data_IF_090520600046
#
_entry.id   IF_090520600046
#
_cell.length_a   1.000
_cell.length_b   1.000
_cell.length_c   1.000
_cell.angle_alpha   90.00
_cell.angle_beta   90.00
_cell.angle_gamma   90.00
#
_symmetry.space_group_name_H-M   'P 1'
#
loop_
_entity.id
_entity.type
_entity.pdbx_description
1 polymer ?
#
# COMPACT_ATOMS: atom_id res chain seq x y z
N UNK A 1 -24.29 -16.90 18.71
CA UNK A 1 -24.75 -16.19 17.72
C UNK A 1 -24.45 -16.94 16.14
N UNK A 2 -23.23 -18.15 16.39
CA UNK A 2 -23.16 -19.25 15.04
C UNK A 2 -24.44 -19.83 14.98
N UNK A 3 -25.26 -20.25 15.81
CA UNK A 3 -26.15 -21.48 15.22
C UNK A 3 -27.26 -20.68 15.05
N UNK A 4 -27.57 -19.07 15.46
CA UNK A 4 -28.19 -18.35 14.43
C UNK A 4 -28.02 -17.61 13.17
N UNK A 5 -26.80 -17.78 12.65
CA UNK A 5 -26.41 -17.28 11.62
C UNK A 5 -25.88 -18.74 10.44
N UNK A 6 -26.47 -20.08 10.93
CA UNK A 6 -25.88 -20.80 10.34
C UNK A 6 -26.85 -20.86 9.02
N UNK A 7 -28.38 -20.20 8.77
CA UNK A 7 -29.16 -20.36 7.41
C UNK A 7 -28.33 -19.67 6.74
N UNK A 8 -28.28 -18.60 6.95
CA UNK A 8 -27.87 -17.00 6.29
C UNK A 8 -26.07 -17.55 5.73
N UNK A 9 -25.07 -17.82 6.43
CA UNK A 9 -23.78 -18.26 5.72
C UNK A 9 -24.16 -19.54 4.36
N UNK A 10 -25.15 -20.72 5.07
CA UNK A 10 -25.40 -22.13 4.38
C UNK A 10 -26.03 -21.81 3.26
N UNK A 11 -26.85 -20.10 3.20
CA UNK A 11 -27.37 -19.78 1.66
C UNK A 11 -26.30 -19.28 0.72
N UNK A 12 -25.42 -19.08 1.50
CA UNK A 12 -24.11 -17.83 0.86
C UNK A 12 -23.30 -18.84 0.01
N UNK A 13 -22.92 -19.83 1.22
CA UNK A 13 -22.10 -21.39 0.93
C UNK A 13 -22.43 -21.82 -0.19
N UNK A 14 -24.19 -22.06 -0.62
CA UNK A 14 -24.56 -22.92 -2.31
C UNK A 14 -24.55 -22.21 -3.25
N UNK A 15 -24.17 -20.76 -3.26
CA UNK A 15 -23.78 -20.27 -4.16
C UNK A 15 -22.03 -19.98 -5.06
N UNK A 16 -22.59 -20.48 -6.35
CA UNK A 16 -21.27 -20.84 -7.23
C UNK A 16 -20.54 -19.72 -7.32
N UNK A 17 -20.61 -18.86 -7.08
CA UNK A 17 -19.77 -17.11 -6.88
C UNK A 17 -18.87 -17.01 -5.38
N UNK A 18 -19.41 -18.29 -4.77
CA UNK A 18 -19.16 -17.78 -3.17
C UNK A 18 -17.45 -18.81 -3.10
N UNK A 19 -16.35 -17.84 -3.05
CA UNK A 19 -15.04 -18.26 -2.54
C UNK A 19 -14.28 -18.89 -1.19
N UNK A 20 -15.28 -18.39 -0.42
CA UNK A 20 -15.01 -18.98 1.42
C UNK A 20 -16.05 -17.66 2.39
N UNK A 21 -16.17 -18.24 3.21
CA UNK A 21 -17.40 -17.96 4.32
C UNK A 21 -16.34 -18.15 5.92
N UNK A 22 -15.58 -17.28 6.01
CA UNK A 22 -15.34 -17.06 7.35
C UNK A 22 -15.80 -16.03 8.36
N UNK A 23 -16.04 -16.92 9.88
CA UNK A 23 -16.80 -16.20 10.98
C UNK A 23 -15.84 -16.05 11.97
N UNK A 24 -15.79 -14.31 12.52
CA UNK A 24 -14.91 -13.90 13.59
C UNK A 24 -15.68 -13.49 14.55
N UNK A 25 -15.54 -14.09 15.99
CA UNK A 25 -16.07 -13.81 17.33
C UNK A 25 -14.91 -12.93 18.30
N UNK A 26 -16.17 -11.71 18.70
CA UNK A 26 -15.53 -10.70 19.50
C UNK A 26 -15.00 -11.45 20.47
N UNK A 27 -13.33 -11.68 21.02
CA UNK A 27 -12.82 -12.55 21.99
C UNK A 27 -12.89 -11.39 22.90
N UNK A 28 -12.63 -10.23 22.98
CA UNK A 28 -13.06 -9.23 24.30
C UNK A 28 -14.19 -8.28 23.90
N UNK A 29 -14.47 -7.29 25.06
CA UNK A 29 -15.22 -6.36 24.90
C UNK A 29 -14.69 -5.40 24.41
N UNK A 30 -13.32 -4.70 24.79
CA UNK A 30 -12.91 -3.60 24.63
C UNK A 30 -11.94 -4.31 22.49
N UNK A 31 -11.81 -4.93 22.04
CA UNK A 31 -10.99 -5.55 20.87
C UNK A 31 -11.95 -4.66 19.26
N UNK A 32 -11.55 -3.74 19.18
CA UNK A 32 -11.68 -3.21 17.97
C UNK A 32 -12.13 -3.91 16.80
N UNK A 33 -11.52 -5.31 16.74
CA UNK A 33 -11.38 -6.34 15.42
C UNK A 33 -12.75 -6.52 15.33
N UNK A 34 -13.86 -6.18 15.49
CA UNK A 34 -15.04 -6.32 15.06
C UNK A 34 -15.99 -5.45 15.12
N UNK A 35 -15.56 -4.00 15.16
CA UNK A 35 -16.59 -2.89 15.06
C UNK A 35 -17.37 -2.87 16.28
N UNK A 36 -16.64 -3.41 17.41
CA UNK A 36 -17.86 -3.45 18.15
C UNK A 36 -18.84 -4.70 18.17
N UNK A 37 -19.18 -5.54 16.89
CA UNK A 37 -19.67 -6.28 16.82
C UNK A 37 -19.82 -7.48 17.40
N UNK A 38 -20.70 -8.38 18.02
CA UNK A 38 -20.39 -9.68 18.38
C UNK A 38 -19.78 -10.84 17.82
N UNK A 39 -20.11 -10.63 16.06
CA UNK A 39 -19.66 -11.57 15.00
C UNK A 39 -19.17 -10.76 13.85
N UNK A 40 -18.90 -11.02 13.07
CA UNK A 40 -18.60 -11.15 11.75
C UNK A 40 -18.37 -12.06 11.09
N UNK A 41 -19.41 -12.10 9.94
CA UNK A 41 -19.94 -13.28 9.09
C UNK A 41 -18.83 -12.27 7.54
N UNK A 42 -17.83 -12.94 7.78
CA UNK A 42 -16.95 -12.22 6.05
C UNK A 42 -17.09 -13.37 4.82
N UNK A 43 -17.42 -12.70 3.95
CA UNK A 43 -17.37 -14.03 2.93
C UNK A 43 -16.90 -13.37 1.29
N UNK A 44 -16.23 -13.90 0.89
CA UNK A 44 -15.37 -13.65 -0.58
C UNK A 44 -15.84 -14.17 -1.59
N UNK A 45 -16.16 -13.88 -2.47
CA UNK A 45 -16.53 -13.98 -3.85
C UNK A 45 -15.79 -13.62 -4.93
N UNK A 46 -15.88 -15.08 -5.86
CA UNK A 46 -14.62 -14.16 -7.33
C UNK A 46 -15.18 -13.05 -7.98
N UNK A 47 -16.23 -12.86 -7.97
CA UNK A 47 -16.71 -11.76 -8.62
C UNK A 47 -17.87 -10.67 -7.74
N UNK A 48 -18.08 -9.44 -7.69
CA UNK A 48 -19.28 -8.81 -7.27
C UNK A 48 -20.01 -7.66 -8.32
N UNK A 49 -20.84 -7.66 -8.42
CA UNK A 49 -21.44 -6.29 -8.60
C UNK A 49 -21.18 -4.96 -7.71
N UNK A 50 -21.62 -4.83 -6.89
CA UNK A 50 -21.37 -4.52 -5.43
C UNK A 50 -19.63 -4.24 -4.91
N UNK A 51 -18.90 -3.41 -5.01
CA UNK A 51 -17.51 -4.11 -4.15
C UNK A 51 -18.22 -4.27 -3.23
N UNK A 52 -18.39 -4.06 -1.85
CA UNK A 52 -18.43 -4.26 -0.73
C UNK A 52 -20.21 -4.19 -0.78
N UNK A 53 -21.01 -5.54 -0.12
CA UNK A 53 -22.09 -5.53 0.39
C UNK A 53 -22.12 -5.73 2.22
N UNK A 54 -23.05 -5.46 2.92
CA UNK A 54 -22.97 -4.95 3.75
C UNK A 54 -24.30 -5.16 4.43
N UNK A 55 -24.71 -6.25 5.27
CA UNK A 55 -25.75 -6.51 6.53
C UNK A 55 -25.29 -6.41 7.67
N UNK A 56 -26.13 -6.03 8.21
CA UNK A 56 -26.18 -6.29 10.16
C UNK A 56 -27.50 -6.98 10.38
N UNK A 57 -27.33 -7.73 11.50
CA UNK A 57 -28.12 -8.91 11.68
C UNK A 57 -28.14 -8.31 13.52
N UNK A 58 -29.28 -8.55 13.93
CA UNK A 58 -29.47 -8.65 15.63
C UNK A 58 -30.67 -9.47 16.00
N UNK A 59 -30.69 -10.41 17.17
CA UNK A 59 -31.67 -11.40 18.14
C UNK A 59 -32.17 -10.34 18.92
N UNK A 60 -31.43 -9.01 19.30
CA UNK A 60 -32.38 -8.79 20.52
C UNK A 60 -31.28 -8.20 21.60
N UNK A 61 -30.21 -9.20 21.94
CA UNK A 61 -29.06 -9.16 22.59
C UNK A 61 -27.70 -9.00 22.09
N UNK A 62 -27.59 -9.55 20.90
CA UNK A 62 -26.24 -10.01 20.08
C UNK A 62 -26.53 -9.42 18.45
N UNK A 63 -25.50 -8.55 18.10
CA UNK A 63 -25.61 -8.05 16.66
C UNK A 63 -24.35 -8.35 16.21
N UNK A 64 -24.78 -9.00 14.66
CA UNK A 64 -23.60 -9.27 13.61
C UNK A 64 -23.52 -8.59 12.34
N UNK A 65 -22.22 -8.40 12.13
CA UNK A 65 -22.45 -7.69 10.65
C UNK A 65 -21.89 -8.95 9.69
N UNK A 66 -22.24 -8.71 8.59
CA UNK A 66 -22.07 -9.89 7.08
C UNK A 66 -21.61 -9.36 6.57
N UNK A 67 -20.13 -9.00 6.23
CA UNK A 67 -19.68 -8.65 5.22
C UNK A 67 -19.40 -9.61 3.49
N UNK A 68 -19.67 -8.69 2.59
CA UNK A 68 -19.40 -9.39 1.41
C UNK A 68 -18.46 -8.80 0.58
N UNK A 69 -17.49 -9.17 -0.01
CA UNK A 69 -16.43 -8.73 -0.89
C UNK A 69 -15.86 -9.45 -1.98
N UNK A 70 -15.70 -9.20 -3.36
CA UNK A 70 -14.73 -10.09 -4.46
C UNK A 70 -13.20 -10.09 -4.07
N UNK A 71 -12.72 -11.02 -4.53
CA UNK A 71 -11.32 -11.53 -4.43
C UNK A 71 -10.61 -9.61 -4.59
N UNK A 72 -11.21 -9.45 -5.90
CA UNK A 72 -10.61 -8.48 -6.18
C UNK A 72 -10.39 -7.03 -5.13
N UNK A 73 -11.54 -6.68 -4.79
CA UNK A 73 -11.65 -5.88 -3.77
C UNK A 73 -11.00 -6.46 -2.25
N UNK A 74 -11.00 -7.42 -1.74
CA UNK A 74 -10.00 -8.11 -0.93
C UNK A 74 -8.33 -7.99 -1.65
N UNK A 75 -7.70 -8.04 -2.52
CA UNK A 75 -6.28 -8.07 -2.95
C UNK A 75 -6.39 -6.52 -2.95
N UNK A 76 -7.03 -5.63 -3.31
CA UNK A 76 -6.99 -4.13 -3.37
C UNK A 76 -7.41 -3.47 -1.84
N UNK A 77 -7.80 -4.49 -0.73
CA UNK A 77 -7.50 -4.16 0.70
C UNK A 77 -5.72 -4.19 0.74
N UNK A 78 -5.66 -5.95 0.26
CA UNK A 78 -4.47 -6.34 1.40
C UNK A 78 -3.11 -5.34 0.91
N UNK A 79 -3.27 -4.41 -0.35
CA UNK A 79 -2.31 -4.08 -1.55
C UNK A 79 -2.21 -2.12 -0.47
N UNK A 80 -3.48 -1.76 -0.61
CA UNK A 80 -3.59 -0.13 -0.13
C UNK A 80 -3.62 -0.15 1.34
N UNK A 81 -4.51 -1.09 2.45
CA UNK A 81 -4.15 -0.68 3.59
C UNK A 81 -3.26 -1.38 4.30
N UNK A 82 -3.10 -0.67 5.84
CA UNK A 82 -2.27 -1.13 7.03
C UNK A 82 -4.19 -1.61 7.67
N UNK A 83 -4.91 -2.10 7.35
CA UNK A 83 -6.14 -2.34 7.78
C UNK A 83 -6.01 -3.84 8.51
N UNK A 84 -4.97 -3.95 9.42
CA UNK A 84 -4.81 -5.25 10.27
C UNK A 84 -5.99 -5.59 10.93
N UNK A 85 -7.22 -4.95 10.86
CA UNK A 85 -8.43 -5.37 10.89
C UNK A 85 -8.72 -6.97 10.03
N UNK A 86 -8.90 -6.75 8.47
CA UNK A 86 -8.66 -7.82 7.42
C UNK A 86 -7.58 -8.48 7.59
N UNK A 87 -6.46 -8.07 7.61
CA UNK A 87 -5.52 -9.76 8.64
C UNK A 87 -5.89 -10.23 9.26
N UNK A 88 -6.45 -9.73 10.70
CA UNK A 88 -6.81 -10.26 11.69
C UNK A 88 -7.96 -11.46 11.82
N UNK A 89 -8.81 -11.03 10.57
CA UNK A 89 -10.24 -11.20 10.17
C UNK A 89 -9.71 -13.02 9.55
N UNK A 90 -9.10 -12.34 8.35
CA UNK A 90 -7.87 -13.46 7.63
C UNK A 90 -7.45 -14.34 8.22
N UNK A 91 -6.84 -14.14 9.33
CA UNK A 91 -5.69 -15.15 9.75
C UNK A 91 -6.83 -15.42 11.52
N UNK A 92 -7.45 -15.07 11.78
CA UNK A 92 -8.04 -15.36 13.20
C UNK A 92 -9.56 -16.09 12.55
N UNK A 93 -9.95 -15.69 12.10
CA UNK A 93 -11.08 -15.97 11.69
C UNK A 93 -11.58 -17.98 11.11
N UNK A 94 -12.51 -18.25 12.28
CA UNK A 94 -12.86 -19.58 11.40
C UNK A 94 -13.69 -19.80 10.16
N UNK A 95 -12.99 -20.99 9.94
CA UNK A 95 -13.09 -20.90 8.04
C UNK A 95 -14.46 -21.96 8.26
N UNK A 96 -15.75 -21.73 7.88
CA UNK A 96 -16.93 -22.37 7.59
C UNK A 96 -17.51 -22.84 6.46
N UNK A 97 -16.98 -22.31 5.06
CA UNK A 97 -16.77 -22.87 3.65
C UNK A 97 -15.77 -22.46 3.08
N UNK A 98 -14.88 -22.85 2.33
CA UNK A 98 -13.76 -23.14 1.72
C UNK A 98 -13.74 -23.94 0.29
N UNK A 99 -14.19 -23.06 -0.74
CA UNK A 99 -13.95 -23.55 -2.15
C UNK A 99 -12.68 -23.67 -2.87
N UNK A 100 -12.20 -24.94 -3.17
CA UNK A 100 -11.16 -25.20 -3.50
C UNK A 100 -9.90 -24.77 -2.35
N UNK A 101 -9.93 -24.55 -1.33
CA UNK A 101 -8.98 -24.07 -0.39
C UNK A 101 -8.50 -23.18 -0.09
N UNK A 102 -9.24 -22.08 -0.52
CA UNK A 102 -9.06 -20.79 -1.50
C UNK A 102 -8.36 -19.85 0.07
N UNK A 103 -9.40 -20.01 1.17
CA UNK A 103 -8.78 -19.25 2.59
C UNK A 103 -8.14 -19.49 3.28
N UNK A 104 -7.76 -20.83 3.47
CA UNK A 104 -6.63 -21.76 3.72
C UNK A 104 -5.38 -21.18 2.95
N UNK A 105 -5.17 -21.38 1.91
CA UNK A 105 -4.13 -20.77 1.19
C UNK A 105 -3.76 -19.14 1.20
N UNK A 106 -4.93 -18.36 1.78
CA UNK A 106 -4.75 -17.49 1.69
C UNK A 106 -4.06 -17.16 3.22
N UNK A 107 -4.88 -17.44 3.96
CA UNK A 107 -4.20 -17.78 5.42
C UNK A 107 -2.53 -18.07 5.57
N UNK A 108 -2.08 -19.12 4.92
CA UNK A 108 -0.92 -19.40 4.48
C UNK A 108 0.00 -18.35 3.90
N UNK A 109 -0.75 -17.93 2.68
CA UNK A 109 0.29 -17.27 2.05
C UNK A 109 0.65 -15.68 3.48
N UNK A 110 -0.42 -14.99 3.77
CA UNK A 110 -0.55 -14.11 5.00
C UNK A 110 0.57 -14.80 6.20
N UNK A 111 0.42 -15.80 6.67
CA UNK A 111 1.02 -16.43 7.85
C UNK A 111 2.76 -16.34 7.22
N UNK A 112 2.94 -16.62 6.15
CA UNK A 112 4.91 -16.88 5.63
C UNK A 112 4.68 -15.50 4.89
N UNK A 113 4.30 -14.80 4.32
CA UNK A 113 4.08 -13.25 3.65
C UNK A 113 3.16 -12.12 4.50
N UNK A 114 3.30 -11.80 5.72
CA UNK A 114 2.57 -10.89 6.06
C UNK A 114 2.46 -9.76 5.33
N UNK A 115 3.50 -9.02 4.41
CA UNK A 115 2.97 -7.62 3.96
C UNK A 115 3.07 -8.38 2.64
N UNK A 116 1.50 -8.84 2.05
CA UNK A 116 1.18 -8.70 0.46
C UNK A 116 1.59 -7.63 -0.12
N UNK A 117 1.80 -7.80 -1.18
CA UNK A 117 2.42 -6.90 -2.50
C UNK A 117 3.55 -6.08 -1.79
N UNK A 118 4.56 -6.57 -0.86
CA UNK A 118 6.00 -5.80 -0.51
C UNK A 118 6.16 -5.12 -1.21
N UNK A 119 6.32 -4.63 -2.30
CA UNK A 119 7.29 -4.75 -3.31
C UNK A 119 6.74 -3.26 -3.94
N UNK A 120 5.32 -3.40 -4.18
CA UNK A 120 4.38 -2.79 -4.62
C UNK A 120 3.85 -1.43 -3.50
N UNK A 121 4.07 -1.84 -1.95
CA UNK A 121 3.89 -0.80 -1.22
C UNK A 121 5.47 0.01 -0.77
N UNK A 122 6.07 -0.94 -1.06
CA UNK A 122 7.48 -0.07 -1.12
C UNK A 122 7.84 1.48 -2.42
N UNK A 123 7.18 0.80 -3.47
CA UNK A 123 7.34 1.67 -4.66
C UNK A 123 6.08 2.84 -4.56
N UNK A 124 5.56 2.67 -3.72
CA UNK A 124 4.05 3.79 -3.54
C UNK A 124 4.82 4.62 -2.55
N UNK A 125 5.30 4.03 -1.27
CA UNK A 125 6.21 5.01 -0.01
C UNK A 125 7.13 5.56 -0.51
N UNK A 126 7.96 5.20 -1.45
CA UNK A 126 8.93 5.62 -2.37
C UNK A 126 8.55 6.85 -3.00
N UNK A 127 8.11 6.63 -4.18
CA UNK A 127 7.11 7.67 -4.75
C UNK A 127 6.70 8.98 -4.30
N UNK A 128 6.03 8.90 -2.88
CA UNK A 128 5.25 9.96 -2.20
C UNK A 128 6.80 10.40 -1.48
N UNK A 129 7.50 10.20 -0.71
CA UNK A 129 8.78 10.61 -0.55
C UNK A 129 9.37 11.03 -1.40
N UNK A 130 9.76 10.74 -2.16
CA UNK A 130 9.98 11.86 -3.70
C UNK A 130 9.93 13.27 -3.34
N UNK A 131 8.28 12.83 -3.80
CA UNK A 131 7.33 13.69 -4.47
C UNK A 131 7.42 14.77 -3.60
N UNK A 132 7.56 14.48 -1.59
CA UNK A 132 7.60 15.44 -0.73
C UNK A 132 8.65 15.87 -0.55
N UNK A 133 9.74 15.34 -0.82
CA UNK A 133 11.31 15.66 -0.88
C UNK A 133 11.58 16.66 -1.49
N UNK A 134 11.18 16.56 -2.96
CA UNK A 134 11.31 17.69 -4.02
C UNK A 134 10.48 18.89 -3.97
N UNK A 135 9.23 18.90 -3.61
CA UNK A 135 8.17 19.74 -3.08
C UNK A 135 9.17 20.85 -1.83
N UNK A 136 9.60 20.49 -1.14
CA UNK A 136 10.06 20.66 0.58
C UNK A 136 11.14 21.17 0.26
N UNK A 137 12.48 20.88 -1.06
CA UNK A 137 13.39 21.53 -1.24
C UNK A 137 12.96 22.95 -2.42
N UNK A 138 12.19 23.00 -3.29
CA UNK A 138 11.69 23.80 -3.88
C UNK A 138 10.83 25.11 -2.85
N UNK A 139 10.01 24.68 -1.79
CA UNK A 139 10.45 25.28 -0.77
C UNK A 139 11.56 26.20 -0.08
N UNK A 140 12.06 25.33 0.22
CA UNK A 140 13.78 25.62 0.94
C UNK A 140 14.29 26.77 0.30
N UNK A 141 14.63 26.29 -1.04
CA UNK A 141 15.25 27.29 -1.79
C UNK A 141 14.88 28.39 -2.07
N UNK A 142 13.20 28.82 -1.78
CA UNK A 142 12.37 30.26 -2.06
C UNK A 142 12.58 30.76 -0.48
N UNK A 143 12.98 30.18 0.71
CA UNK A 143 12.83 30.40 2.05
C UNK A 143 11.63 30.57 2.30
N UNK A 144 10.83 29.70 2.09
CA UNK A 144 9.64 29.53 2.64
C UNK A 144 9.62 28.17 3.45
N UNK A 145 10.39 28.45 4.59
CA UNK A 145 10.89 27.53 5.64
C UNK A 145 9.41 26.50 5.99
N UNK A 146 8.46 27.57 6.58
CA UNK A 146 7.28 26.50 6.84
C UNK A 146 6.54 25.41 6.37
N UNK A 147 6.73 26.04 4.99
CA UNK A 147 5.81 25.31 3.48
C UNK A 147 6.83 23.74 3.53
N UNK A 148 8.55 24.16 3.89
CA UNK A 148 9.16 23.29 3.43
C UNK A 148 9.72 22.17 4.74
N UNK A 149 8.88 22.86 5.93
CA UNK A 149 9.09 22.11 7.17
C UNK A 149 7.83 21.10 7.15
N UNK A 150 6.55 21.55 6.83
CA UNK A 150 5.38 20.20 6.47
C UNK A 150 5.90 19.65 5.65
N UNK A 151 6.93 20.03 4.17
CA UNK A 151 6.67 18.63 2.85
C UNK A 151 8.52 18.02 3.81
N UNK A 152 9.19 18.42 4.80
CA UNK A 152 9.90 17.86 5.56
C UNK A 152 9.72 16.71 6.28
N UNK A 153 8.59 17.00 7.14
CA UNK A 153 7.68 15.79 7.73
C UNK A 153 7.12 15.02 6.97
N UNK A 154 6.27 14.88 6.07
CA UNK A 154 5.36 14.52 5.13
C UNK A 154 6.71 13.33 4.61
N UNK A 155 7.95 13.95 4.09
CA UNK A 155 9.13 12.76 3.37
C UNK A 155 9.60 12.19 4.39
N UNK A 156 9.87 12.28 5.77
CA UNK A 156 10.30 11.32 6.64
C UNK A 156 9.25 10.70 7.39
N UNK A 157 8.38 11.00 7.18
CA UNK A 157 7.01 9.88 7.48
C UNK A 157 6.94 8.84 6.76
N UNK A 158 6.64 9.01 5.09
CA UNK A 158 6.94 8.09 3.84
C UNK A 158 8.04 7.39 4.07
N UNK A 159 9.51 7.98 4.63
CA UNK A 159 10.31 7.10 4.50
C UNK A 159 10.53 5.96 5.97
N UNK A 160 10.04 6.20 6.74
CA UNK A 160 9.73 5.68 7.78
C UNK A 160 8.91 4.31 7.50
N UNK A 161 7.45 4.88 6.98
CA UNK A 161 7.11 3.70 6.29
C UNK A 161 7.67 3.03 5.26
N UNK A 162 8.08 3.37 4.44
CA UNK A 162 9.22 2.39 3.47
C UNK A 162 9.86 1.24 4.02
N UNK A 163 10.88 2.06 5.33
CA UNK A 163 11.62 1.60 5.74
C UNK A 163 11.23 0.23 7.37
N UNK A 164 10.04 0.14 7.47
CA UNK A 164 9.03 -0.74 8.18
C UNK A 164 8.95 -1.66 7.05
N UNK A 165 8.13 -1.60 5.66
CA UNK A 165 7.72 -2.52 5.06
C UNK A 165 9.34 -3.28 4.22
N UNK A 166 10.27 -2.37 4.07
CA UNK A 166 11.77 -3.14 3.61
C UNK A 166 11.74 -4.13 4.89
N UNK A 167 11.83 -3.85 6.29
CA UNK A 167 11.88 -4.68 7.39
C UNK A 167 11.02 -5.81 7.92
N UNK A 168 9.84 -5.95 6.83
CA UNK A 168 8.65 -6.77 6.59
C UNK A 168 7.72 -6.41 8.23
N UNK A 169 7.73 -5.15 8.08
CA UNK A 169 6.79 -4.86 9.13
C UNK A 169 5.35 -4.05 8.90
N UNK A 170 4.31 -4.07 9.23
CA UNK A 170 3.72 -3.10 9.25
C UNK A 170 3.16 -1.83 9.61
N UNK A 171 3.64 -1.29 8.78
CA UNK A 171 3.49 0.67 9.54
C UNK A 171 2.62 1.01 10.07
N UNK A 172 2.31 1.12 11.25
CA UNK A 172 1.28 1.34 12.24
C UNK A 172 1.49 2.72 12.12
N UNK A 173 -0.36 2.99 12.56
CA UNK A 173 -0.14 4.46 12.62
C UNK A 173 0.82 5.43 13.67
N UNK A 174 1.09 4.48 14.27
CA UNK A 174 2.21 5.01 15.31
C UNK A 174 4.08 4.66 15.02
N UNK A 175 3.91 5.01 13.53
CA UNK A 175 5.46 4.33 12.82
C UNK A 175 6.84 4.92 13.24
N UNK A 176 6.70 6.13 14.21
CA UNK A 176 7.80 6.66 15.01
C UNK A 176 8.19 5.36 16.27
N UNK A 177 7.50 5.08 16.75
CA UNK A 177 7.39 4.18 17.72
C UNK A 177 8.26 2.55 17.66
N UNK A 178 7.96 2.23 16.71
CA UNK A 178 8.41 1.01 15.27
C UNK A 178 10.12 1.06 15.38
N UNK A 179 10.17 2.48 14.52
CA UNK A 179 11.63 2.89 13.98
C UNK A 179 12.68 3.40 14.98
N UNK A 180 12.13 3.36 16.20
CA UNK A 180 13.29 3.36 17.25
C UNK A 180 13.80 1.97 17.67
N UNK A 181 13.05 0.92 17.01
CA UNK A 181 13.56 -0.43 17.03
C UNK A 181 14.05 -0.68 15.68
N UNK A 182 13.47 -0.66 14.52
CA UNK A 182 13.64 -0.29 13.03
C UNK A 182 15.22 -0.14 12.43
N UNK A 183 15.07 1.08 12.72
CA UNK A 183 15.94 2.01 12.07
C UNK A 183 16.12 3.46 13.43
N UNK A 184 17.04 3.20 14.24
CA UNK A 184 17.02 4.49 14.83
C UNK A 184 17.68 6.19 14.43
N UNK A 185 18.40 5.57 13.47
CA UNK A 185 18.82 6.76 12.60
C UNK A 185 17.70 7.28 11.96
N UNK A 186 16.77 6.81 10.74
CA UNK A 186 15.49 7.64 10.66
C UNK A 186 14.64 8.17 12.38
N UNK A 187 14.29 7.47 12.77
CA UNK A 187 13.77 8.23 14.24
C UNK A 187 15.09 9.19 15.01
N UNK A 188 15.89 9.69 14.83
CA UNK A 188 16.87 10.52 15.51
C UNK A 188 17.02 11.75 14.52
N UNK A 189 16.15 11.44 12.31
CA UNK A 189 16.62 12.46 11.73
C UNK A 189 15.22 13.40 12.00
N UNK A 190 13.90 11.96 12.48
CA UNK A 190 13.14 13.05 12.71
C UNK A 190 13.25 13.80 14.04
N UNK A 191 13.84 12.91 15.12
CA UNK A 191 13.84 14.36 16.29
C UNK A 191 14.37 15.03 16.21
N UNK A 192 15.68 15.19 15.84
CA UNK A 192 16.59 16.19 15.08
C UNK A 192 15.56 17.36 13.93
N UNK A 193 15.04 17.21 13.61
CA UNK A 193 13.92 17.92 13.12
C UNK A 193 12.83 18.89 13.94
N UNK A 194 11.97 17.81 15.10
CA UNK A 194 11.28 18.72 15.46
C UNK A 194 11.92 19.53 16.82
N UNK A 195 13.12 18.68 17.62
CA UNK A 195 13.46 18.84 19.05
C UNK A 195 14.97 19.78 18.88
N UNK A 196 15.47 19.98 17.93
CA UNK A 196 16.50 20.95 17.89
C UNK A 196 16.45 22.22 18.09
N UNK A 197 17.49 22.59 18.86
CA UNK A 197 17.35 24.34 19.25
C UNK A 197 18.27 25.02 17.88
N UNK A 198 18.46 24.40 16.64
CA UNK A 198 19.51 25.13 15.76
C UNK A 198 18.13 25.87 14.97
N UNK A 199 18.26 26.64 13.94
CA UNK A 199 17.67 27.29 13.42
C UNK A 199 16.87 26.47 12.12
N UNK A 200 15.64 26.62 11.97
CA UNK A 200 14.48 25.71 10.69
C UNK A 200 15.42 25.88 9.74
N UNK A 201 16.23 26.41 9.17
CA UNK A 201 16.87 26.63 7.87
C UNK A 201 17.89 25.29 8.21
N UNK A 202 18.87 25.21 9.18
CA UNK A 202 20.20 23.99 8.98
C UNK A 202 19.08 23.09 9.47
N UNK A 203 18.16 22.73 10.34
CA UNK A 203 17.06 21.74 10.99
C UNK A 203 16.72 21.15 9.34
N UNK A 204 16.28 22.07 8.51
CA UNK A 204 15.39 21.52 6.81
C UNK A 204 17.03 21.28 6.41
N UNK A 205 18.30 21.47 5.93
CA UNK A 205 18.82 21.33 5.20
C UNK A 205 19.79 20.00 5.72
N UNK A 206 19.41 19.64 6.92
CA UNK A 206 19.96 18.91 7.40
C UNK A 206 19.18 17.29 6.89
N UNK A 207 17.92 17.55 7.10
CA UNK A 207 16.73 16.58 6.66
C UNK A 207 16.74 16.60 5.01
N UNK A 208 17.23 17.67 4.37
CA UNK A 208 17.30 17.18 2.94
C UNK A 208 18.33 16.49 2.51
N UNK A 209 19.15 16.83 3.17
CA UNK A 209 20.53 16.30 3.08
C UNK A 209 20.59 14.90 2.99
N UNK A 210 19.93 13.98 4.31
CA UNK A 210 19.65 12.66 5.25
C UNK A 210 18.59 11.96 3.93
N UNK A 211 17.75 13.17 3.55
CA UNK A 211 16.66 12.37 2.73
C UNK A 211 16.97 12.05 1.29
N UNK A 212 18.11 12.82 0.82
CA UNK A 212 18.41 12.09 -0.65
C UNK A 212 19.47 10.98 -0.64
N UNK A 213 20.30 10.80 0.47
CA UNK A 213 20.81 9.87 0.64
C UNK A 213 19.84 8.49 0.49
N UNK A 214 19.11 8.45 1.36
CA UNK A 214 17.74 7.35 1.86
C UNK A 214 16.88 7.12 0.51
N UNK A 215 16.94 8.28 -0.50
CA UNK A 215 16.18 7.93 -1.62
C UNK A 215 17.15 7.18 -2.53
N UNK A 216 18.02 8.08 -2.98
CA UNK A 216 19.10 7.28 -4.05
C UNK A 216 19.29 5.79 -3.43
N UNK A 217 19.26 5.32 -1.91
CA UNK A 217 19.67 3.95 -1.31
C UNK A 217 18.62 3.11 -1.31
N UNK A 218 17.26 3.29 -1.42
CA UNK A 218 16.22 2.63 -1.66
C UNK A 218 15.72 2.84 -3.33
N UNK A 219 15.99 3.91 -4.61
CA UNK A 219 15.70 3.49 -5.20
C UNK A 219 15.43 2.56 -6.03
N UNK A 220 16.81 1.45 -6.06
CA UNK A 220 16.44 0.37 -7.10
C UNK A 220 15.88 -0.74 -6.69
N UNK A 221 15.67 -1.00 -4.98
CA UNK A 221 15.01 -2.00 -4.37
C UNK A 221 13.07 -1.82 -4.56
N UNK A 222 12.66 -0.46 -4.52
CA UNK A 222 11.56 0.12 -3.79
C UNK A 222 11.29 0.33 -5.32
N UNK A 223 11.52 0.27 -6.72
CA UNK A 223 11.25 0.42 -7.76
C UNK A 223 11.11 -0.73 -8.71
N UNK A 224 11.48 -2.53 -8.17
CA UNK A 224 11.20 -3.53 -8.49
C UNK A 224 10.12 -3.79 -9.14
N UNK A 225 8.91 -3.65 -8.37
CA UNK A 225 8.04 -3.42 -8.99
C UNK A 225 7.52 -3.35 -10.09
N UNK A 226 7.59 -1.75 -10.70
CA UNK A 226 7.27 -1.08 -11.90
C UNK A 226 8.10 -1.68 -12.99
N UNK A 227 9.49 -1.68 -12.41
CA UNK A 227 10.24 -2.12 -13.79
C UNK A 227 10.04 -3.35 -13.69
N UNK A 228 9.73 -4.11 -12.59
CA UNK A 228 9.29 -5.98 -13.48
C UNK A 228 7.76 -5.51 -14.32
N UNK A 229 6.83 -4.55 -14.24
CA UNK A 229 6.32 -4.28 -14.61
C UNK A 229 6.08 -4.18 -16.57
N UNK A 230 7.02 -3.26 -16.32
CA UNK A 230 8.06 -2.49 -17.55
C UNK A 230 8.79 -3.18 -18.25
N UNK A 231 9.12 -4.16 -17.80
CA UNK A 231 9.69 -5.68 -18.60
C UNK A 231 8.56 -6.35 -19.09
N UNK A 232 7.47 -6.59 -19.17
CA UNK A 232 6.31 -7.67 -19.54
C UNK A 232 6.49 -7.04 -20.97
N UNK A 233 6.73 -5.63 -21.95
CA UNK A 233 6.83 -5.58 -22.95
C UNK A 233 7.74 -4.60 -23.18
N UNK A 234 7.54 -4.65 -24.64
CA UNK A 234 8.66 -3.32 -25.68
C UNK A 234 8.61 -2.18 -24.69
N UNK A 235 7.65 -1.29 -24.65
CA UNK A 235 7.03 -0.37 -24.07
C UNK A 235 5.72 -0.03 -23.79
N UNK A 236 5.44 1.05 -23.29
CA UNK A 236 4.37 1.38 -22.14
C UNK A 236 3.85 2.83 -22.45
N UNK A 237 2.90 3.68 -23.26
CA UNK A 237 2.28 4.42 -22.99
C UNK A 237 1.52 4.85 -21.63
N UNK A 238 1.19 5.96 -20.49
CA UNK A 238 0.91 6.32 -19.89
C UNK A 238 -0.35 5.82 -19.39
N UNK A 239 -1.37 5.55 -20.26
CA UNK A 239 -2.44 5.09 -20.29
C UNK A 239 -2.63 3.72 -19.84
N UNK A 240 -2.05 2.79 -20.74
CA UNK A 240 -1.96 1.66 -20.37
C UNK A 240 -0.74 0.97 -18.96
N UNK A 241 -0.01 1.93 -18.21
CA UNK A 241 0.16 1.94 -16.92
C UNK A 241 -0.59 2.44 -16.17
N UNK A 242 -1.91 3.23 -16.10
CA UNK A 242 -2.86 3.57 -15.15
C UNK A 242 -3.76 2.57 -15.36
N UNK A 243 -4.17 1.98 -16.25
CA UNK A 243 -5.35 0.59 -16.38
C UNK A 243 -4.63 -0.22 -15.81
N UNK A 244 -3.18 -0.36 -15.58
CA UNK A 244 -3.39 -2.06 -14.49
C UNK A 244 -3.40 -1.63 -12.83
N UNK A 245 -4.14 -2.64 -12.83
CA UNK A 245 -4.56 -2.59 -11.16
C UNK A 245 -3.63 -2.26 -10.34
N UNK A 246 -2.55 -2.97 -10.60
CA UNK A 246 -1.24 -2.73 -8.92
C UNK A 246 -0.68 -1.58 -9.68
N UNK A 247 -0.72 -1.21 -10.51
CA UNK A 247 -0.21 0.79 -10.70
C UNK A 247 -0.96 1.64 -10.37
N UNK A 248 -2.59 1.55 -10.72
CA UNK A 248 -3.51 2.44 -10.53
C UNK A 248 -3.28 2.64 -8.77
N UNK A 249 -2.71 1.71 -8.08
CA UNK A 249 -2.41 2.29 -5.95
C UNK A 249 -1.38 3.75 -6.10
N UNK A 250 -0.30 4.02 -7.22
CA UNK A 250 -0.08 4.83 -7.51
C UNK A 250 -0.44 5.73 -7.62
N UNK A 251 -1.91 5.88 -7.81
CA UNK A 251 -2.38 7.22 -8.25
C UNK A 251 -1.80 8.73 -9.13
N UNK A 252 -2.27 9.75 -8.49
CA UNK A 252 -1.18 10.94 -8.86
C UNK A 252 0.55 10.32 -8.84
N UNK A 253 1.00 9.62 -8.22
CA UNK A 253 2.40 9.75 -7.84
C UNK A 253 3.02 8.63 -9.37
N UNK A 254 2.00 8.21 -9.74
CA UNK A 254 3.12 7.49 -11.17
C UNK A 254 3.55 7.94 -11.80
N UNK A 255 3.12 9.02 -12.61
CA UNK A 255 3.88 9.74 -13.42
C UNK A 255 4.56 10.37 -13.02
N UNK A 256 5.11 10.84 -11.94
CA UNK A 256 6.19 11.78 -11.20
C UNK A 256 7.19 10.55 -10.80
N UNK A 257 6.31 9.43 -10.70
CA UNK A 257 7.83 8.72 -10.08
C UNK A 257 8.28 7.89 -11.69
N UNK A 258 7.45 7.96 -12.50
CA UNK A 258 8.34 7.19 -13.54
C UNK A 258 9.71 8.41 -14.49
N UNK A 259 9.25 9.38 -14.34
CA UNK A 259 10.03 10.81 -14.64
C UNK A 259 10.91 10.43 -13.76
N UNK A 260 10.89 10.65 -13.03
CA UNK A 260 12.08 10.57 -11.69
C UNK A 260 13.31 8.88 -12.26
N UNK A 261 12.42 8.07 -12.37
CA UNK A 261 13.55 6.52 -12.74
C UNK A 261 14.03 7.02 -14.18
N UNK A 262 13.39 7.80 -15.13
CA UNK A 262 14.05 8.61 -16.05
C UNK A 262 15.02 9.20 -15.99
N UNK A 263 14.68 10.40 -14.91
CA UNK A 263 16.23 11.04 -14.71
C UNK A 263 17.22 9.86 -14.08
N UNK A 264 16.67 9.30 -12.93
CA UNK A 264 17.64 8.12 -12.48
C UNK A 264 18.54 7.25 -13.65
N UNK A 265 18.10 7.17 -14.63
CA UNK A 265 17.90 5.94 -15.95
C UNK A 265 17.98 4.25 -15.82
N UNK A 266 16.71 4.67 -15.02
CA UNK A 266 16.29 3.33 -14.83
C UNK A 266 14.78 2.78 -15.30
N UNK A 267 14.40 4.34 -16.32
CA UNK A 267 13.37 4.10 -17.46
C UNK A 267 13.79 5.04 -19.15
N UNK A 268 14.38 4.22 -19.31
CA UNK A 268 14.47 5.04 -20.91
C UNK A 268 12.60 5.27 -21.48
N UNK A 269 13.27 6.97 -22.31
CA UNK A 269 11.59 7.31 -22.94
C UNK A 269 11.98 6.69 -24.79
N UNK A 270 11.23 6.38 -24.82
CA UNK A 270 10.72 6.16 -26.96
C UNK A 270 9.88 7.23 -27.10
N UNK A 271 10.15 7.69 -28.06
CA UNK A 271 9.83 8.76 -28.98
C UNK A 271 8.63 8.25 -30.18
N UNK A 272 7.41 7.53 -30.16
CA UNK A 272 6.42 7.21 -31.20
C UNK A 272 5.76 8.25 -32.47
N UNK A 273 5.77 8.41 -33.27
CA UNK A 273 5.40 9.07 -34.27
C UNK A 273 3.60 9.59 -34.05
N UNK A 274 3.17 10.59 -34.02
CA UNK A 274 1.59 10.85 -33.67
C UNK A 274 1.45 11.58 -35.23
N UNK A 275 0.17 11.68 -35.57
CA UNK A 275 -0.61 12.55 -37.02
C UNK A 275 0.00 14.01 -37.02
N UNK A 276 0.52 14.57 -35.82
CA UNK A 276 1.23 15.51 -35.93
C UNK A 276 2.94 15.53 -36.40
N UNK A 277 3.59 15.41 -37.57
CA UNK A 277 4.98 15.28 -37.47
C UNK A 277 5.88 16.10 -36.23
N UNK A 278 5.28 17.47 -35.75
CA UNK A 278 6.17 17.94 -34.57
C UNK A 278 5.91 17.45 -33.09
N UNK A 279 4.51 16.62 -33.00
CA UNK A 279 4.42 15.68 -31.90
C UNK A 279 4.46 14.22 -32.09
N UNK A 280 5.05 13.66 -30.29
CA UNK A 280 5.99 12.58 -30.71
C UNK A 280 4.99 11.41 -29.85
N UNK A 281 4.19 10.89 -29.22
CA UNK A 281 3.70 10.06 -28.26
C UNK A 281 5.01 9.87 -27.62
N UNK A 282 5.07 9.83 -26.53
CA UNK A 282 5.85 9.45 -25.35
C UNK A 282 5.58 8.41 -24.81
N UNK A 283 6.61 7.28 -25.07
CA UNK A 283 6.39 5.74 -24.29
C UNK A 283 7.83 5.53 -23.43
N UNK A 284 7.29 4.73 -22.44
CA UNK A 284 8.37 3.94 -21.67
C UNK A 284 8.46 3.09 -21.79
N UNK A 285 9.93 2.86 -21.27
CA UNK A 285 10.30 1.13 -21.57
C UNK A 285 11.82 1.06 -19.98
N UNK A 286 11.83 -0.33 -19.98
CA UNK A 286 13.55 -0.45 -18.73
C UNK A 286 14.51 -0.28 -19.30
N UNK A 287 15.45 0.34 -19.19
CA UNK A 287 16.24 0.81 -19.47
C UNK A 287 17.07 -0.60 -19.88
N UNK A 288 17.52 -0.26 -21.04
CA UNK A 288 18.45 -1.64 -21.79
C UNK A 288 19.81 -2.19 -20.94
N UNK A 289 20.49 -1.34 -20.09
CA UNK A 289 21.17 -1.59 -19.29
C UNK A 289 21.00 -2.92 -18.27
N UNK A 290 19.53 -2.27 -17.95
CA UNK A 290 18.93 -3.56 -17.10
C UNK A 290 18.62 -4.57 -17.54
N UNK A 291 18.81 -4.98 -18.72
CA UNK A 291 18.12 -5.75 -19.49
C UNK A 291 18.93 -7.30 -20.11
N UNK A 292 20.15 -6.63 -19.81
CA UNK A 292 21.10 -7.49 -19.66
C UNK A 292 21.89 -8.14 -18.53
N UNK A 293 21.14 -7.89 -17.15
CA UNK A 293 21.29 -8.63 -15.75
C UNK A 293 20.67 -10.16 -15.84
#
# INVERSE_FOLDING_TARGET
>A
MEQILRPVYQERASLPDTLSVLLIENQREDDPITDTFDTILFIITSNNEVPIQTKHYTDGKLKAAMHIISEKQLTHWLLVGTNKKIIDWLVLGKIYFDRDEYAERLKQQLSAEPLFGRNIKMGMELAKMIRAYNEGKIHFERKRYMDAYLRAINSLHHLARLVAIKANTLPEETVWSQMKKIDPAVYKLYEELIGSEEAVEKRLDLVFLASEFFIHNYTNEASEHLLGILNKKESWNIQELHEREELSLYSSDLEFFIEYLVDKQLIETVSVPSKNDLLFHREYRLARALKTM
#
